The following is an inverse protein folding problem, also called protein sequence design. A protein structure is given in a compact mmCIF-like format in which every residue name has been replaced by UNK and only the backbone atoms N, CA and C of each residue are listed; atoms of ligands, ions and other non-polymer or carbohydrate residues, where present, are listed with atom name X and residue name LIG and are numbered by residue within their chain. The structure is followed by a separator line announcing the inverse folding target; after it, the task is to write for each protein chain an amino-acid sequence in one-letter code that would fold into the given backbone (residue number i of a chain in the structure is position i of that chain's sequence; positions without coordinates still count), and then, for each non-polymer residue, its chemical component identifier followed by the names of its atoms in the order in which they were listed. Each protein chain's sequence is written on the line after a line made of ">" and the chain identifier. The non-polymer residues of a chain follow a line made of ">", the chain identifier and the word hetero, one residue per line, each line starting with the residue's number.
data_IF_430403368738
#
_entry.id   IF_430403368738
#
_cell.length_a   1.000
_cell.length_b   1.000
_cell.length_c   1.000
_cell.angle_alpha   90.00
_cell.angle_beta   90.00
_cell.angle_gamma   90.00
#
_symmetry.space_group_name_H-M   'P 1'
#
loop_
_entity.id
_entity.type
_entity.pdbx_description
1 polymer ?
#
# COMPACT_ATOMS: atom_id res chain seq x y z
N UNK A 1 21.01 15.64 -0.84
CA UNK A 1 19.70 15.07 0.12
C UNK A 1 19.60 13.70 -0.20
N UNK A 2 19.77 12.69 0.46
CA UNK A 2 19.31 11.33 0.42
C UNK A 2 17.67 11.22 0.42
N UNK A 3 17.48 11.16 -0.98
CA UNK A 3 15.39 11.05 -1.50
C UNK A 3 15.31 10.19 -0.59
N UNK A 4 14.07 9.95 0.21
CA UNK A 4 13.37 9.45 1.07
C UNK A 4 13.55 7.74 1.00
N UNK A 5 13.51 7.35 -0.23
CA UNK A 5 13.42 6.51 -1.45
C UNK A 5 12.28 6.42 -2.22
N UNK A 6 12.09 5.77 -3.20
CA UNK A 6 11.54 5.60 -4.80
C UNK A 6 10.20 5.27 -4.25
N UNK A 7 10.29 3.72 -3.58
CA UNK A 7 9.01 3.83 -3.41
C UNK A 7 8.28 3.88 -2.32
N UNK A 8 7.30 4.43 -2.09
CA UNK A 8 6.43 4.94 -0.43
C UNK A 8 5.29 3.87 -0.59
N UNK A 9 5.48 3.61 1.05
CA UNK A 9 4.05 2.75 1.24
C UNK A 9 3.06 3.43 2.28
N UNK A 10 2.02 3.57 2.56
CA UNK A 10 1.02 4.72 3.10
C UNK A 10 0.01 3.60 3.76
N UNK A 11 -0.08 4.04 4.95
CA UNK A 11 -1.08 3.37 5.87
C UNK A 11 -1.83 4.50 5.99
N UNK A 12 -3.51 4.32 5.83
CA UNK A 12 -4.63 4.83 5.89
C UNK A 12 -5.34 4.58 6.49
N UNK A 13 -6.31 4.96 7.51
CA UNK A 13 -7.99 4.87 7.75
C UNK A 13 -9.02 5.52 7.49
N UNK A 14 -10.37 5.26 7.52
CA UNK A 14 -11.10 5.93 7.43
C UNK A 14 -11.35 7.56 7.22
N UNK A 15 -11.43 8.47 6.07
CA UNK A 15 -11.28 9.67 6.07
C UNK A 15 -9.56 10.13 5.61
N UNK A 16 -9.13 9.11 4.86
CA UNK A 16 -7.99 9.26 4.28
C UNK A 16 -6.37 9.58 5.63
N UNK A 17 -6.84 9.33 6.77
CA UNK A 17 -5.82 10.10 7.54
C UNK A 17 -4.90 8.94 7.39
N UNK A 18 -3.25 9.90 7.79
CA UNK A 18 -1.95 8.95 7.58
C UNK A 18 -1.78 8.34 8.72
N UNK A 19 -1.63 7.10 8.78
CA UNK A 19 -1.60 5.97 10.18
C UNK A 19 0.16 6.02 10.17
N UNK A 20 1.07 5.79 9.12
CA UNK A 20 2.33 5.23 8.74
C UNK A 20 2.55 5.47 7.50
N UNK A 21 3.55 5.81 7.39
CA UNK A 21 4.42 6.24 6.16
C UNK A 21 6.20 5.19 6.43
N UNK A 22 6.51 4.56 5.28
CA UNK A 22 7.69 4.79 4.88
C UNK A 22 8.20 4.60 3.52
N UNK A 23 9.41 4.53 3.53
CA UNK A 23 10.04 4.66 1.61
C UNK A 23 10.98 3.78 1.58
N UNK A 24 11.68 3.06 0.58
CA UNK A 24 12.25 2.42 0.07
C UNK A 24 12.47 2.64 -1.44
N UNK A 25 14.30 2.76 -1.31
CA UNK A 25 14.93 2.32 -2.46
C UNK A 25 14.87 0.93 -3.22
N UNK A 26 14.28 0.19 -3.10
CA UNK A 26 13.89 -1.22 -3.57
C UNK A 26 12.79 -1.79 -3.50
N UNK A 27 12.30 -1.78 -4.68
CA UNK A 27 10.75 -2.54 -5.08
C UNK A 27 10.39 -3.42 -4.21
N UNK A 28 11.32 -4.74 -4.35
CA UNK A 28 10.87 -5.93 -3.42
C UNK A 28 11.06 -5.48 -2.08
N UNK A 29 11.62 -5.08 -1.30
CA UNK A 29 11.66 -4.72 -0.11
C UNK A 29 10.20 -4.28 0.39
N UNK A 30 9.85 -2.72 -0.46
CA UNK A 30 8.58 -1.88 -0.13
C UNK A 30 7.36 -3.17 -0.51
N UNK A 31 7.33 -3.94 -1.39
CA UNK A 31 6.27 -5.37 -1.74
C UNK A 31 6.63 -6.20 -0.45
N UNK A 32 7.70 -6.83 0.05
CA UNK A 32 7.23 -7.25 1.40
C UNK A 32 7.21 -6.52 2.71
N UNK A 33 7.10 -5.25 2.69
CA UNK A 33 6.53 -4.49 3.86
C UNK A 33 5.21 -4.09 3.46
N UNK A 34 4.99 -4.13 2.18
CA UNK A 34 3.01 -4.39 1.91
C UNK A 34 2.51 -4.89 2.67
N UNK A 35 3.34 -6.37 2.26
CA UNK A 35 2.48 -7.69 2.26
C UNK A 35 2.05 -7.56 4.13
N UNK A 36 3.47 -7.54 4.77
CA UNK A 36 3.58 -7.29 6.38
C UNK A 36 2.60 -6.59 7.05
N UNK A 37 2.27 -5.03 6.47
CA UNK A 37 1.53 -4.01 6.81
C UNK A 37 -0.32 -4.74 7.08
N UNK A 38 -0.33 -5.30 5.46
CA UNK A 38 -1.70 -6.17 5.61
C UNK A 38 -2.14 -7.04 6.67
N UNK A 39 -0.52 -7.55 7.23
CA UNK A 39 -0.90 -8.49 8.09
C UNK A 39 -1.50 -8.00 9.59
N UNK A 40 -0.44 -7.06 9.51
CA UNK A 40 -0.33 -6.19 10.96
C UNK A 40 -1.32 -5.28 10.98
N UNK A 41 -2.05 -4.54 10.06
CA UNK A 41 -2.82 -3.48 10.32
C UNK A 41 -3.86 -4.10 9.65
N UNK A 42 -4.23 -5.47 8.83
CA UNK A 42 -5.41 -5.23 7.65
C UNK A 42 -6.60 -6.08 8.66
N UNK A 43 -6.53 -6.14 10.15
CA UNK A 43 -7.39 -5.94 11.23
C UNK A 43 -8.24 -5.26 11.76
N UNK A 44 -7.48 -3.52 11.24
CA UNK A 44 -8.12 -2.38 11.54
C UNK A 44 -9.14 -2.17 10.49
N UNK A 45 -10.39 -2.17 11.27
CA UNK A 45 -11.47 -1.43 10.39
C UNK A 45 -10.78 -0.40 9.62
N UNK A 46 -11.20 -0.67 8.49
CA UNK A 46 -11.28 0.67 7.01
C UNK A 46 -9.82 0.71 7.11
N UNK A 47 -8.93 -0.03 7.65
CA UNK A 47 -6.91 0.67 6.77
C UNK A 47 -7.21 0.17 5.44
N UNK A 48 -6.71 0.89 4.37
CA UNK A 48 -5.76 1.23 3.38
C UNK A 48 -4.27 1.35 3.48
N UNK A 49 -3.75 0.38 2.69
CA UNK A 49 -2.54 0.49 2.63
C UNK A 49 -2.39 0.31 1.23
N UNK A 50 -1.25 1.53 0.24
CA UNK A 50 -0.82 1.83 -0.88
C UNK A 50 0.77 1.84 -1.26
N UNK A 51 0.86 1.00 -1.82
CA UNK A 51 2.51 1.00 -1.92
C UNK A 51 2.65 1.94 -3.66
N UNK A 52 3.38 2.86 -4.03
CA UNK A 52 3.20 3.97 -4.71
C UNK A 52 4.93 4.21 -5.25
N UNK A 53 5.07 4.26 -6.57
CA UNK A 53 6.39 4.41 -7.02
C UNK A 53 6.83 5.71 -7.08
N UNK A 54 7.41 6.75 -6.70
CA UNK A 54 7.41 8.44 -6.49
C UNK A 54 7.83 8.73 -7.38
N UNK A 55 9.14 7.64 -8.32
CA UNK A 55 10.20 8.05 -9.50
C UNK A 55 8.83 8.08 -10.64
N UNK A 56 7.74 7.75 -10.60
CA UNK A 56 7.20 7.27 -11.62
C UNK A 56 5.29 8.09 -11.92
N UNK A 57 4.99 8.16 -10.17
CA UNK A 57 4.00 8.36 -10.00
C UNK A 57 2.80 6.95 -10.10
N UNK A 58 3.44 5.85 -9.97
CA UNK A 58 2.58 5.22 -10.18
C UNK A 58 1.68 4.08 -8.85
N UNK A 59 0.83 3.50 -8.98
CA UNK A 59 0.44 2.93 -7.84
C UNK A 59 0.67 1.27 -7.87
N UNK A 60 1.55 1.03 -7.29
CA UNK A 60 2.45 -0.34 -7.76
C UNK A 60 1.42 -1.65 -6.94
N UNK A 61 0.60 -1.11 -5.83
CA UNK A 61 -0.44 -1.59 -5.44
C UNK A 61 -1.03 -1.50 -4.52
N UNK A 62 -2.32 -1.45 -3.82
CA UNK A 62 -3.62 -1.27 -3.10
C UNK A 62 -3.71 -2.62 -2.11
N UNK A 63 -4.22 -2.32 -1.13
CA UNK A 63 -5.16 -3.00 -0.29
C UNK A 63 -6.18 -2.04 0.34
N UNK A 64 -7.55 -2.57 0.78
CA UNK A 64 -8.26 -3.65 0.14
C UNK A 64 -7.82 -3.49 -1.21
N UNK A 65 -7.68 -4.44 -2.05
CA UNK A 65 -7.70 -4.64 -3.52
C UNK A 65 -9.05 -3.83 -4.38
N UNK A 66 -9.00 -2.65 -4.71
CA UNK A 66 -10.35 -1.98 -5.04
C UNK A 66 -10.29 -2.06 -6.73
N UNK A 67 -10.22 -3.12 -7.27
CA UNK A 67 -10.32 -3.58 -8.52
C UNK A 67 -11.44 -4.36 -8.69
N UNK A 68 -12.76 -3.40 -9.43
CA UNK A 68 -14.03 -3.66 -9.72
C UNK A 68 -14.37 -4.91 -10.42
N UNK A 69 -13.37 -5.84 -10.95
CA UNK A 69 -13.52 -6.60 -11.32
C UNK A 69 -13.42 -8.14 -11.00
N UNK A 70 -13.39 -8.21 -9.79
CA UNK A 70 -12.99 -9.10 -8.83
C UNK A 70 -14.47 -10.20 -8.63
N UNK A 71 -15.74 -9.59 -9.38
CA UNK A 71 -16.71 -10.27 -9.78
C UNK A 71 -17.36 -11.43 -10.35
N UNK A 72 -16.65 -12.50 -10.63
CA UNK A 72 -16.82 -13.59 -11.28
C UNK A 72 -16.95 -14.77 -11.08
N UNK A 73 -17.43 -15.49 -10.70
CA UNK A 73 -17.43 -16.71 -10.14
C UNK A 73 -17.44 -17.14 -8.54
N UNK A 74 -18.17 -18.11 -7.78
CA UNK A 74 -18.94 -18.86 -8.10
C UNK A 74 -20.09 -18.51 -7.23
N UNK A 75 -21.21 -19.61 -7.82
CA UNK A 75 -22.18 -20.42 -7.68
C UNK A 75 -23.36 -19.87 -6.12
#
# INVERSE_FOLDING_TARGET
>A
MTSAGRYHLLLTTTGGRPVQRGWWHVEETARRKFVRWIGEYGSIPDAQVTLTDEETGDQLAAWPDDSPNAVSGES
#
